data_IF_473118105262
#
_entry.id   IF_473118105262
#
_cell.length_a   1.000
_cell.length_b   1.000
_cell.length_c   1.000
_cell.angle_alpha   90.00
_cell.angle_beta   90.00
_cell.angle_gamma   90.00
#
_symmetry.space_group_name_H-M   'P 1'
#
loop_
_entity.id
_entity.type
_entity.pdbx_description
1 polymer ?
#
# COMPACT_ATOMS: atom_id res chain seq x y z
N UNK A 1 40.21 11.76 3.27
CA UNK A 1 40.13 10.57 3.45
C UNK A 1 38.89 10.30 4.84
N UNK A 2 39.05 10.92 5.79
CA UNK A 2 38.43 10.82 7.02
C UNK A 2 37.16 11.88 7.04
N UNK A 3 36.73 12.82 5.77
CA UNK A 3 35.24 13.33 5.71
C UNK A 3 34.57 12.34 5.28
N UNK A 4 34.69 11.96 4.18
CA UNK A 4 33.94 10.41 3.79
C UNK A 4 33.19 9.53 4.57
N UNK A 5 33.75 9.39 5.29
CA UNK A 5 33.18 8.26 6.44
C UNK A 5 32.65 9.00 7.75
N UNK A 6 32.68 10.22 7.67
CA UNK A 6 31.94 11.06 8.36
C UNK A 6 30.30 11.24 7.69
N UNK A 7 30.03 11.48 6.62
CA UNK A 7 29.06 11.35 5.65
C UNK A 7 28.12 10.11 5.46
N UNK A 8 28.98 8.98 5.53
CA UNK A 8 28.43 7.49 5.45
C UNK A 8 27.67 7.16 6.73
N UNK A 9 28.35 7.26 7.82
CA UNK A 9 27.99 7.38 9.08
C UNK A 9 27.15 8.03 9.28
N UNK A 10 26.98 9.51 9.21
CA UNK A 10 25.40 10.02 9.23
C UNK A 10 24.85 9.40 8.50
N UNK A 11 24.66 8.84 6.94
CA UNK A 11 23.36 8.63 6.20
C UNK A 11 23.02 7.45 6.94
N UNK A 12 23.92 6.86 7.67
CA UNK A 12 23.13 5.36 7.87
C UNK A 12 22.69 5.42 9.27
N UNK A 13 22.93 6.73 9.87
CA UNK A 13 22.49 6.50 11.31
C UNK A 13 21.03 7.36 10.91
N UNK A 14 21.05 7.87 9.85
CA UNK A 14 19.97 9.13 9.01
C UNK A 14 18.62 7.72 9.11
N UNK A 15 19.14 6.73 7.82
CA UNK A 15 18.52 5.91 7.31
C UNK A 15 17.99 4.61 8.53
N UNK A 16 18.78 4.52 9.81
CA UNK A 16 18.29 3.68 10.54
C UNK A 16 17.32 4.55 11.43
N UNK A 17 17.22 6.05 12.00
CA UNK A 17 16.81 7.19 12.75
C UNK A 17 15.05 7.07 11.91
N UNK A 18 15.27 7.04 10.69
CA UNK A 18 14.11 7.38 9.55
C UNK A 18 13.48 5.41 9.85
N UNK A 19 14.04 4.58 9.59
CA UNK A 19 13.30 3.57 9.99
C UNK A 19 12.63 2.98 11.49
N UNK A 20 13.77 4.10 12.15
CA UNK A 20 13.01 3.73 13.43
C UNK A 20 11.92 4.42 13.96
N UNK A 21 11.97 5.81 13.62
CA UNK A 21 11.15 7.22 13.55
C UNK A 21 9.95 5.84 13.07
N UNK A 22 9.60 5.50 11.50
CA UNK A 22 8.35 4.65 11.07
C UNK A 22 7.76 4.03 12.08
N UNK A 23 8.57 3.06 12.58
CA UNK A 23 7.68 1.80 13.65
C UNK A 23 7.72 2.36 14.98
N UNK A 24 7.06 2.89 15.39
CA UNK A 24 6.76 3.57 17.11
C UNK A 24 6.33 2.23 17.30
N UNK A 25 7.00 1.28 18.23
CA UNK A 25 6.38 0.19 19.01
C UNK A 25 5.20 0.67 20.15
N UNK A 26 4.34 -0.16 19.94
CA UNK A 26 3.14 0.49 20.50
C UNK A 26 2.38 -0.63 21.15
N UNK A 27 2.33 -1.66 22.54
CA UNK A 27 1.31 -2.57 22.70
C UNK A 27 0.29 -2.37 23.66
N UNK A 28 -0.81 -2.79 23.63
CA UNK A 28 -2.16 -2.78 24.47
C UNK A 28 -2.69 -4.32 24.06
N UNK A 29 -2.68 -4.41 25.75
CA UNK A 29 -3.67 -5.91 26.03
C UNK A 29 -4.90 -5.89 25.81
N UNK A 30 -5.61 -6.39 24.85
CA UNK A 30 -6.88 -6.43 24.29
C UNK A 30 -7.52 -7.79 24.59
N UNK A 31 -8.95 -7.55 25.01
CA UNK A 31 -9.57 -9.18 25.50
C UNK A 31 -10.55 -9.70 23.77
N UNK A 32 -10.21 -10.43 23.37
CA UNK A 32 -10.91 -11.24 22.50
C UNK A 32 -12.27 -11.70 22.83
N UNK A 33 -13.33 -11.63 21.80
CA UNK A 33 -14.72 -11.73 21.90
C UNK A 33 -15.06 -12.50 20.86
N UNK A 34 -16.57 -12.72 21.02
CA UNK A 34 -17.12 -13.66 19.67
C UNK A 34 -18.10 -12.45 18.84
N UNK A 35 -18.26 -12.67 18.20
CA UNK A 35 -19.02 -11.86 17.21
C UNK A 35 -19.97 -13.28 16.81
N UNK A 36 -20.94 -13.63 16.92
CA UNK A 36 -21.64 -14.63 16.22
C UNK A 36 -20.56 -16.10 16.45
N UNK A 37 -20.34 -16.69 15.28
CA UNK A 37 -19.28 -17.80 14.88
C UNK A 37 -17.83 -17.30 14.80
N UNK A 38 -17.83 -16.05 14.91
CA UNK A 38 -16.42 -15.75 14.71
C UNK A 38 -15.57 -15.09 15.62
N UNK A 39 -14.29 -14.81 16.10
CA UNK A 39 -13.24 -14.27 16.48
C UNK A 39 -13.49 -12.92 16.03
N UNK A 40 -13.32 -12.20 17.24
CA UNK A 40 -13.27 -10.69 16.81
C UNK A 40 -12.03 -9.77 18.18
N UNK A 41 -11.63 -8.70 17.78
CA UNK A 41 -10.95 -8.32 18.57
C UNK A 41 -11.51 -6.33 18.58
N UNK A 42 -11.57 -5.61 19.44
CA UNK A 42 -11.61 -4.65 19.14
C UNK A 42 -10.13 -3.85 19.02
N UNK A 43 -10.15 -3.32 18.06
CA UNK A 43 -8.93 -1.78 17.14
C UNK A 43 -9.15 -0.61 18.60
N UNK A 44 -8.56 -0.65 19.10
CA UNK A 44 -8.17 0.79 20.10
C UNK A 44 -7.96 1.98 19.19
N UNK A 45 -8.49 2.81 19.35
CA UNK A 45 -8.27 4.29 18.49
C UNK A 45 -7.07 4.62 18.47
N UNK A 46 -5.99 4.89 18.75
CA UNK A 46 -4.38 4.80 18.73
C UNK A 46 -3.90 3.69 17.27
N UNK A 47 -4.62 2.56 17.24
CA UNK A 47 -4.85 1.78 16.45
C UNK A 47 -5.24 1.09 15.28
N UNK A 48 -6.11 2.31 14.69
CA UNK A 48 -6.68 2.04 13.77
C UNK A 48 -6.35 2.79 12.71
N UNK A 49 -6.47 1.80 11.66
CA UNK A 49 -6.19 1.38 10.04
C UNK A 49 -7.15 2.55 9.36
N UNK A 50 -6.14 3.68 8.66
CA UNK A 50 -7.54 4.55 7.74
C UNK A 50 -7.97 4.35 6.85
N UNK A 51 -8.12 3.19 6.61
CA UNK A 51 -8.95 2.65 5.57
C UNK A 51 -10.05 1.66 5.85
N UNK A 52 -11.34 1.20 5.33
CA UNK A 52 -12.39 0.07 5.19
C UNK A 52 -11.91 -1.32 5.31
N UNK A 53 -11.19 -1.76 4.65
CA UNK A 53 -10.75 -3.16 4.25
C UNK A 53 -8.86 -2.99 4.74
N UNK A 54 -8.88 -4.49 5.43
CA UNK A 54 -7.29 -5.37 5.85
C UNK A 54 -7.24 -6.42 5.53
N UNK A 55 -6.18 -6.64 5.36
CA UNK A 55 -5.57 -8.15 5.10
C UNK A 55 -5.34 -8.92 6.82
N UNK A 56 -5.63 -9.83 6.90
CA UNK A 56 -5.14 -10.50 8.05
C UNK A 56 -4.60 -11.69 7.62
N UNK A 57 -2.59 -11.75 8.07
CA UNK A 57 -1.77 -13.31 8.22
C UNK A 57 -1.96 -13.88 9.30
N UNK A 58 -2.17 -14.85 9.53
CA UNK A 58 -1.06 -16.01 10.57
C UNK A 58 -0.07 -15.97 10.46
N UNK A 59 1.20 -15.61 10.95
CA UNK A 59 2.53 -16.10 11.66
C UNK A 59 2.18 -16.62 12.56
N UNK A 60 2.83 -17.79 12.27
CA UNK A 60 2.60 -18.98 13.94
C UNK A 60 1.54 -18.58 15.03
N UNK A 61 1.65 -17.76 16.30
CA UNK A 61 0.88 -17.49 17.22
C UNK A 61 0.67 -15.70 17.06
N UNK A 62 1.23 -15.30 15.74
CA UNK A 62 0.70 -14.41 15.48
C UNK A 62 0.10 -13.74 14.60
N UNK A 63 -1.20 -12.39 14.88
CA UNK A 63 -1.76 -12.37 13.63
C UNK A 63 -1.44 -10.58 12.98
N UNK A 64 -1.01 -10.61 12.15
CA UNK A 64 -0.16 -9.50 11.48
C UNK A 64 -1.72 -8.81 10.28
N UNK A 65 -1.93 -7.52 10.87
CA UNK A 65 -3.23 -6.83 10.24
C UNK A 65 -2.66 -5.83 9.13
N UNK A 66 -2.72 -5.53 8.18
CA UNK A 66 -2.35 -4.72 7.11
C UNK A 66 -3.73 -4.10 6.29
N UNK A 67 -3.26 -2.62 6.14
CA UNK A 67 -4.23 -1.66 5.68
C UNK A 67 -3.98 -2.40 4.22
N UNK A 68 -5.36 -2.24 3.79
CA UNK A 68 -5.38 -2.34 1.96
C UNK A 68 -5.59 -1.15 1.72
N UNK A 69 -4.13 -0.64 0.90
CA UNK A 69 -3.93 0.34 -0.22
C UNK A 69 -4.85 0.51 -0.95
N UNK A 70 -5.60 1.12 -1.29
CA UNK A 70 -6.80 1.53 -2.20
C UNK A 70 -5.60 2.77 -3.13
N UNK A 71 -5.20 2.64 -3.92
CA UNK A 71 -4.72 3.31 -5.54
C UNK A 71 -6.21 4.08 -6.11
N UNK A 72 -6.16 5.33 -5.72
CA UNK A 72 -7.00 6.16 -6.77
C UNK A 72 -6.50 5.98 -8.26
N UNK A 73 -7.20 6.66 -9.22
CA UNK A 73 -7.00 6.34 -10.30
C UNK A 73 -5.93 6.90 -10.94
N UNK A 74 -5.47 8.20 -10.32
CA UNK A 74 -4.58 8.84 -10.16
C UNK A 74 -2.93 8.57 -9.86
N UNK A 75 -3.33 7.78 -9.04
CA UNK A 75 -2.31 6.88 -8.10
C UNK A 75 -1.86 5.57 -8.71
N UNK A 76 -2.91 4.74 -9.38
CA UNK A 76 -2.68 3.87 -10.21
C UNK A 76 -2.06 4.10 -11.79
N UNK A 77 -2.52 4.96 -12.42
CA UNK A 77 -2.14 5.43 -13.67
C UNK A 77 -0.86 5.88 -13.28
N UNK A 78 -0.28 6.20 -12.71
CA UNK A 78 0.73 7.13 -11.79
C UNK A 78 2.30 5.57 -11.31
N UNK A 79 1.47 4.53 -11.52
CA UNK A 79 1.82 3.25 -11.07
C UNK A 79 2.23 2.66 -11.93
N UNK A 80 1.67 2.96 -13.35
CA UNK A 80 2.10 1.73 -14.53
C UNK A 80 3.48 2.30 -15.45
N UNK A 81 3.67 1.17 -15.38
CA UNK A 81 5.30 1.44 -16.23
C UNK A 81 4.60 1.27 -17.39
N UNK A 82 5.63 2.05 -18.94
CA UNK A 82 5.44 2.13 -20.21
C UNK A 82 5.29 0.74 -20.63
N UNK A 83 4.50 0.57 -21.67
CA UNK A 83 4.29 -0.61 -22.82
C UNK A 83 5.29 -0.44 -23.51
N UNK A 84 6.15 -1.26 -23.84
CA UNK A 84 7.16 -1.48 -24.88
C UNK A 84 6.20 -2.08 -26.61
N UNK A 85 4.87 -2.18 -26.49
CA UNK A 85 4.32 -2.92 -27.40
C UNK A 85 3.83 -1.97 -28.18
N UNK A 86 4.21 -1.30 -29.54
CA UNK A 86 3.28 -1.52 -30.80
C UNK A 86 1.69 -1.22 -30.54
N UNK A 87 1.13 0.26 -29.93
CA UNK A 87 -0.41 0.08 -30.10
C UNK A 87 -0.95 -0.51 -31.89
N UNK A 88 -2.01 -1.39 -31.29
CA UNK A 88 -2.36 -2.17 -32.75
C UNK A 88 -2.80 -0.89 -33.16
N UNK A 89 -3.20 -0.95 -35.03
CA UNK A 89 -3.92 0.13 -35.79
C UNK A 89 -5.86 -0.62 -35.16
N UNK A 90 -6.29 0.79 -34.87
CA UNK A 90 -7.47 0.07 -34.20
C UNK A 90 -8.92 0.18 -35.43
N UNK A 91 -8.56 0.65 -36.35
CA UNK A 91 -9.07 1.95 -37.65
C UNK A 91 -8.83 0.58 -38.74
N UNK A 92 -8.57 -0.63 -38.91
CA UNK A 92 -8.16 -1.37 -39.61
C UNK A 92 -9.28 -2.16 -40.09
N UNK A 93 -10.15 -2.62 -39.19
CA UNK A 93 -11.78 -3.09 -39.36
C UNK A 93 -12.34 -2.25 -39.72
N UNK A 94 -12.41 -0.58 -38.97
CA UNK A 94 -13.47 -0.26 -38.91
C UNK A 94 -14.53 0.27 -40.06
N UNK A 95 -15.88 0.36 -40.08
CA UNK A 95 -16.57 0.25 -41.12
C UNK A 95 -16.68 1.56 -41.01
N UNK A 96 -17.32 2.59 -42.33
CA UNK A 96 -17.00 3.90 -42.77
C UNK A 96 -18.12 4.01 -41.66
N UNK A 97 -17.72 5.62 -41.22
CA UNK A 97 -18.17 6.67 -40.47
C UNK A 97 -20.27 6.58 -40.89
N UNK A 98 -21.26 6.49 -40.37
CA UNK A 98 -22.23 6.87 -40.72
C UNK A 98 -22.30 8.43 -40.92
N UNK A 99 -23.34 8.53 -42.57
CA UNK A 99 -24.09 9.88 -42.77
C UNK A 99 -24.20 10.54 -41.55
N UNK A 100 -23.90 12.12 -41.31
CA UNK A 100 -24.69 12.70 -40.42
C UNK A 100 -25.53 13.31 -40.79
N UNK A 101 -26.78 13.18 -40.84
CA UNK A 101 -27.78 14.15 -40.49
C UNK A 101 -27.99 15.36 -39.67
N UNK A 102 -27.51 16.71 -40.11
CA UNK A 102 -27.62 17.96 -39.68
C UNK A 102 -29.50 18.38 -39.77
#
# INVERSE_FOLDING_TARGET
MLIECWHMLYAYAFVLWSYRMQFAFKERHVSLFRNGRNQAIRIPREFELKGKKAIIRKEGDKLIIEEVKQLNLVELLDSLEPLDVAFPDVDDDLLPLDNIEL
#
